data_IF_854395769120
#
_entry.id   IF_854395769120
#
_cell.length_a   1.000
_cell.length_b   1.000
_cell.length_c   1.000
_cell.angle_alpha   90.00
_cell.angle_beta   90.00
_cell.angle_gamma   90.00
#
_symmetry.space_group_name_H-M   'P 1'
#
loop_
_entity.id
_entity.type
_entity.pdbx_description
1 polymer ?
#
# COMPACT_ATOMS: atom_id res chain seq x y z
N UNK A 1 90.39 -50.54 -11.02
CA UNK A 1 89.14 -50.52 -12.01
C UNK A 1 88.27 -50.25 -10.74
N UNK A 2 87.83 -48.71 -10.90
CA UNK A 2 86.50 -48.16 -10.10
C UNK A 2 85.64 -47.60 -10.03
N UNK A 3 84.80 -49.28 -10.01
CA UNK A 3 83.12 -49.04 -10.12
C UNK A 3 82.01 -47.49 -9.71
N UNK A 4 81.93 -46.48 -10.16
CA UNK A 4 81.17 -45.68 -9.98
C UNK A 4 79.50 -46.12 -9.69
N UNK A 5 78.55 -46.35 -8.96
CA UNK A 5 77.28 -46.47 -8.92
C UNK A 5 76.52 -45.58 -8.79
N UNK A 6 76.01 -44.71 -9.34
CA UNK A 6 74.99 -44.20 -9.39
C UNK A 6 73.60 -44.38 -8.62
N UNK A 7 73.19 -43.59 -7.17
CA UNK A 7 71.71 -43.86 -6.90
C UNK A 7 71.07 -42.83 -7.03
N UNK A 8 70.11 -42.92 -8.06
CA UNK A 8 68.79 -41.83 -8.47
C UNK A 8 68.27 -41.43 -7.52
N UNK A 9 68.08 -40.22 -7.18
CA UNK A 9 66.73 -39.65 -6.35
C UNK A 9 65.57 -39.93 -6.68
N UNK A 10 65.37 -40.31 -5.28
CA UNK A 10 63.66 -40.98 -5.17
C UNK A 10 62.61 -39.61 -4.46
N UNK A 11 62.34 -38.36 -5.57
CA UNK A 11 61.74 -37.24 -5.59
C UNK A 11 60.77 -36.65 -6.58
N UNK A 12 59.99 -36.44 -6.67
CA UNK A 12 58.65 -36.05 -7.50
C UNK A 12 58.33 -37.99 -8.05
N UNK A 13 56.94 -37.89 -7.71
CA UNK A 13 55.63 -38.28 -8.29
C UNK A 13 54.14 -38.49 -7.57
N UNK A 14 54.15 -37.73 -6.57
CA UNK A 14 52.89 -37.84 -6.11
C UNK A 14 52.61 -36.50 -5.53
N UNK A 15 52.03 -35.79 -6.57
CA UNK A 15 51.61 -34.06 -6.94
C UNK A 15 51.03 -33.79 -8.31
N UNK A 16 50.44 -34.83 -8.53
CA UNK A 16 49.49 -34.86 -9.77
C UNK A 16 48.57 -35.36 -10.32
N UNK A 17 47.61 -36.04 -8.86
CA UNK A 17 46.68 -36.31 -9.39
C UNK A 17 45.40 -35.65 -8.24
N UNK A 18 45.65 -34.89 -7.74
CA UNK A 18 44.72 -34.04 -6.82
C UNK A 18 43.93 -33.01 -7.05
N UNK A 19 44.18 -32.29 -8.51
CA UNK A 19 43.93 -31.15 -9.51
C UNK A 19 43.12 -31.07 -10.42
N UNK A 20 42.26 -32.41 -10.51
CA UNK A 20 41.13 -32.73 -11.47
C UNK A 20 39.85 -33.18 -10.73
N UNK A 21 39.78 -33.41 -10.12
CA UNK A 21 38.37 -33.27 -9.09
C UNK A 21 37.86 -31.86 -8.98
N UNK A 22 38.31 -31.06 -8.95
CA UNK A 22 37.23 -29.69 -8.88
C UNK A 22 36.44 -28.88 -9.69
N UNK A 23 36.85 -29.46 -11.14
CA UNK A 23 35.67 -29.69 -12.17
C UNK A 23 34.57 -30.12 -12.62
N UNK A 24 34.49 -31.05 -11.09
CA UNK A 24 33.11 -31.68 -11.68
C UNK A 24 31.85 -30.76 -11.26
N UNK A 25 31.35 -29.87 -11.71
CA UNK A 25 29.99 -30.31 -11.95
C UNK A 25 28.80 -29.42 -10.95
N UNK A 26 29.29 -28.04 -10.53
CA UNK A 26 28.11 -27.23 -10.01
C UNK A 26 26.82 -26.65 -11.40
N UNK A 27 26.97 -27.49 -12.45
CA UNK A 27 25.97 -27.04 -13.53
C UNK A 27 24.54 -26.78 -12.71
N UNK A 28 23.99 -25.55 -12.08
CA UNK A 28 22.74 -25.47 -11.08
C UNK A 28 21.84 -25.61 -12.72
N UNK A 29 21.25 -27.01 -12.63
CA UNK A 29 20.14 -26.21 -14.13
C UNK A 29 19.48 -25.04 -13.28
N UNK A 30 19.75 -24.54 -14.56
CA UNK A 30 18.18 -23.25 -14.55
C UNK A 30 17.17 -24.11 -14.50
N UNK A 31 16.92 -23.08 -13.12
CA UNK A 31 15.45 -23.74 -12.59
C UNK A 31 14.47 -23.42 -13.98
N UNK A 32 13.80 -24.43 -14.39
CA UNK A 32 12.91 -24.19 -15.49
C UNK A 32 11.81 -23.43 -15.11
N UNK A 33 11.58 -22.85 -13.83
CA UNK A 33 10.06 -22.35 -13.07
C UNK A 33 10.51 -21.14 -12.66
N UNK A 34 12.03 -20.59 -12.70
CA UNK A 34 11.97 -18.83 -12.97
C UNK A 34 11.42 -17.70 -13.57
N UNK A 35 10.12 -18.32 -13.92
CA UNK A 35 9.31 -17.31 -14.60
C UNK A 35 8.82 -16.13 -13.72
N UNK A 36 10.08 -15.13 -12.95
CA UNK A 36 10.23 -14.35 -12.64
C UNK A 36 10.17 -12.87 -13.44
N UNK A 37 8.39 -12.55 -13.07
CA UNK A 37 8.10 -11.06 -14.04
C UNK A 37 8.51 -9.58 -12.98
N UNK A 38 9.58 -8.83 -14.53
CA UNK A 38 10.07 -7.91 -13.50
C UNK A 38 8.86 -6.90 -14.03
N UNK A 39 8.84 -6.17 -13.21
CA UNK A 39 7.89 -5.02 -13.48
C UNK A 39 8.35 -3.44 -13.48
N UNK A 40 9.80 -4.13 -13.68
CA UNK A 40 10.44 -2.56 -13.44
C UNK A 40 10.43 -1.51 -12.17
N UNK A 41 10.04 0.07 -12.74
CA UNK A 41 9.53 0.91 -11.91
C UNK A 41 8.36 1.30 -11.93
N UNK A 42 7.49 1.18 -10.36
CA UNK A 42 5.71 1.18 -10.88
C UNK A 42 5.92 2.44 -9.57
N UNK A 43 5.61 3.59 -10.21
CA UNK A 43 5.04 4.85 -9.24
C UNK A 43 3.39 4.60 -9.09
N UNK A 44 3.05 5.32 -8.05
CA UNK A 44 1.81 5.65 -7.55
C UNK A 44 1.03 6.68 -8.58
N UNK A 45 -0.15 6.27 -9.15
CA UNK A 45 -0.87 7.26 -10.11
C UNK A 45 -1.26 8.73 -9.43
N UNK A 46 -0.85 9.56 -10.36
CA UNK A 46 -1.34 10.79 -9.95
C UNK A 46 -2.66 11.25 -9.21
N UNK A 47 -3.91 10.69 -10.09
CA UNK A 47 -5.10 10.80 -9.64
C UNK A 47 -5.03 9.81 -8.34
N UNK A 48 -4.46 8.90 -7.56
CA UNK A 48 -4.54 8.06 -6.86
C UNK A 48 -3.72 9.36 -5.52
N UNK A 49 -2.50 9.95 -5.98
CA UNK A 49 -1.78 10.83 -4.88
C UNK A 49 -2.93 12.20 -4.54
N UNK A 50 -3.12 12.75 -5.80
CA UNK A 50 -4.44 14.00 -5.53
C UNK A 50 -5.64 13.67 -4.68
N UNK A 51 -6.00 12.30 -4.47
CA UNK A 51 -7.18 11.95 -3.75
C UNK A 51 -6.71 11.29 -2.35
N UNK A 52 -5.95 11.22 -2.29
CA UNK A 52 -5.73 10.33 -1.07
C UNK A 52 -3.53 10.66 -0.24
N UNK A 53 -3.09 11.38 -1.32
CA UNK A 53 -1.60 12.28 -0.49
C UNK A 53 -1.38 13.56 -0.17
N UNK A 54 -1.50 12.99 1.03
CA UNK A 54 -1.17 14.49 2.05
C UNK A 54 -0.09 14.92 3.03
N UNK A 55 0.60 16.01 3.21
CA UNK A 55 1.35 15.99 3.67
C UNK A 55 1.20 16.84 5.26
N UNK A 56 2.14 16.59 6.25
CA UNK A 56 1.96 17.25 7.80
C UNK A 56 1.69 18.68 7.62
N UNK A 57 1.09 19.50 8.24
CA UNK A 57 0.55 20.36 8.30
C UNK A 57 -1.25 20.39 7.48
N UNK A 58 -1.66 19.21 6.93
CA UNK A 58 -2.62 19.06 6.23
C UNK A 58 -3.81 19.02 7.79
N UNK A 59 -5.16 19.16 7.46
CA UNK A 59 -5.91 19.31 8.32
C UNK A 59 -7.69 19.78 7.82
N UNK A 60 -7.99 18.75 8.38
CA UNK A 60 -9.88 18.57 7.87
C UNK A 60 -10.54 19.17 9.24
N UNK A 61 -11.82 19.72 9.39
CA UNK A 61 -12.43 20.05 9.76
C UNK A 61 -13.73 19.42 9.73
N UNK A 62 -14.45 18.24 10.48
CA UNK A 62 -15.66 17.73 10.20
C UNK A 62 -16.96 18.15 11.33
N UNK A 63 -17.73 18.52 10.89
CA UNK A 63 -19.12 18.26 11.54
C UNK A 63 -19.78 17.45 11.18
N UNK A 64 -20.40 16.78 12.61
CA UNK A 64 -21.56 15.61 12.84
C UNK A 64 -22.78 16.12 11.96
N UNK A 65 -23.42 16.04 10.86
CA UNK A 65 -24.93 16.11 10.75
C UNK A 65 -26.27 16.70 11.84
N UNK A 66 -25.73 15.44 12.58
CA UNK A 66 -27.07 15.04 13.81
C UNK A 66 -26.79 15.52 14.98
N UNK A 67 -25.57 15.74 15.16
CA UNK A 67 -24.97 16.33 16.94
C UNK A 67 -24.54 17.87 17.16
N UNK A 68 -24.15 18.18 15.89
CA UNK A 68 -23.44 19.02 15.33
C UNK A 68 -21.86 19.60 15.51
N UNK A 69 -21.57 17.97 16.88
CA UNK A 69 -19.99 17.45 17.39
C UNK A 69 -19.05 17.92 16.07
N UNK A 70 -17.88 18.56 16.81
CA UNK A 70 -16.68 18.46 15.50
C UNK A 70 -15.76 18.04 15.63
N UNK A 71 -15.43 17.20 14.12
CA UNK A 71 -13.84 16.85 14.63
C UNK A 71 -12.85 17.79 13.73
N UNK A 72 -11.64 17.78 14.22
CA UNK A 72 -10.20 18.14 13.33
C UNK A 72 -9.98 16.53 12.93
N UNK A 73 -9.24 16.32 12.16
CA UNK A 73 -8.74 14.87 11.08
C UNK A 73 -7.39 16.16 11.08
N UNK A 74 -5.98 15.72 11.29
CA UNK A 74 -4.64 16.49 10.42
C UNK A 74 -3.87 14.93 10.41
N UNK A 75 -3.25 15.18 9.55
CA UNK A 75 -2.02 14.44 9.28
C UNK A 75 -0.30 14.90 10.26
N UNK A 76 -0.04 14.11 10.63
CA UNK A 76 1.09 13.91 11.71
C UNK A 76 2.30 13.65 10.95
N UNK A 77 2.24 12.80 9.94
CA UNK A 77 3.09 12.38 9.77
C UNK A 77 3.22 11.68 8.53
N UNK A 78 4.37 11.68 7.40
CA UNK A 78 4.79 10.78 6.21
C UNK A 78 5.42 9.67 6.33
N UNK A 79 5.23 8.49 5.67
CA UNK A 79 6.48 7.58 4.82
C UNK A 79 6.13 7.15 3.75
N UNK A 80 7.56 7.10 3.08
CA UNK A 80 7.40 7.12 1.77
C UNK A 80 8.86 6.60 1.38
N UNK A 81 8.14 6.54 0.11
CA UNK A 81 9.69 5.83 -0.47
C UNK A 81 9.14 4.97 -1.69
N UNK A 82 10.58 4.09 -1.76
CA UNK A 82 10.49 2.95 -3.12
C UNK A 82 10.66 1.99 -2.13
N UNK A 83 9.58 0.91 -2.25
CA UNK A 83 10.50 -0.33 -1.74
C UNK A 83 11.07 -1.81 -3.43
N UNK A 84 12.12 -2.06 -2.82
CA UNK A 84 12.58 -3.20 -3.99
C UNK A 84 11.82 -4.62 -3.48
N UNK A 85 11.56 -5.05 -4.44
CA UNK A 85 11.13 -6.42 -4.40
C UNK A 85 12.16 -7.50 -5.18
N UNK A 86 12.64 -8.80 -4.54
CA UNK A 86 14.09 -9.33 -5.37
C UNK A 86 13.06 -10.38 -5.52
N UNK A 87 13.82 -11.47 -6.18
CA UNK A 87 13.14 -12.81 -6.70
C UNK A 87 12.77 -13.72 -5.43
N UNK A 88 14.09 -13.69 -4.43
CA UNK A 88 14.33 -14.24 -3.62
C UNK A 88 13.11 -14.53 -2.30
N UNK A 89 12.24 -13.68 -2.61
CA UNK A 89 11.23 -13.52 -1.83
C UNK A 89 10.06 -14.32 -1.91
N UNK A 90 10.16 -15.63 -2.68
CA UNK A 90 8.80 -16.44 -3.11
C UNK A 90 7.95 -15.82 -4.09
N UNK A 91 8.22 -14.48 -4.04
CA UNK A 91 7.06 -14.04 -4.81
C UNK A 91 7.57 -14.26 -6.51
N UNK A 92 6.61 -14.43 -7.46
CA UNK A 92 6.78 -14.43 -8.76
C UNK A 92 7.23 -13.20 -9.98
N UNK A 93 7.49 -12.19 -9.38
CA UNK A 93 7.63 -11.02 -9.81
C UNK A 93 9.07 -10.30 -8.58
N UNK A 94 9.59 -9.58 -9.77
CA UNK A 94 10.37 -8.57 -8.84
C UNK A 94 9.80 -6.75 -9.43
N UNK A 95 10.79 -5.92 -8.71
CA UNK A 95 10.89 -4.19 -9.41
C UNK A 95 10.72 -3.70 -8.30
N UNK A 96 10.77 -2.07 -8.82
CA UNK A 96 10.68 -1.15 -7.15
C UNK A 96 9.38 -0.33 -7.45
N UNK A 97 8.59 -0.31 -6.25
CA UNK A 97 7.65 -0.38 -6.22
C UNK A 97 7.43 1.11 -5.44
N UNK A 98 7.07 1.77 -5.67
CA UNK A 98 6.62 3.36 -4.51
C UNK A 98 5.04 2.83 -3.75
N UNK A 99 5.97 3.32 -2.31
CA UNK A 99 5.21 3.44 -1.59
C UNK A 99 4.82 5.08 -0.33
N UNK A 100 3.57 4.83 0.22
CA UNK A 100 3.31 5.63 1.10
C UNK A 100 2.44 5.92 1.99
N UNK A 101 2.55 6.10 3.47
CA UNK A 101 1.78 5.98 4.54
C UNK A 101 1.35 7.56 5.35
N UNK A 102 0.46 7.62 5.47
CA UNK A 102 0.18 9.00 6.09
C UNK A 102 -0.51 8.67 7.49
N UNK A 103 -0.33 9.56 8.24
CA UNK A 103 -0.46 9.02 9.98
C UNK A 103 -1.05 10.16 10.02
N UNK A 104 -2.08 9.92 10.36
CA UNK A 104 -3.01 10.89 10.80
C UNK A 104 -3.72 10.95 12.16
N UNK A 105 -4.20 12.01 13.10
CA UNK A 105 -5.13 11.91 14.21
C UNK A 105 -6.60 12.28 14.27
N UNK A 106 -7.37 12.40 15.06
CA UNK A 106 -8.67 12.95 15.07
C UNK A 106 -8.60 13.67 16.16
N UNK A 107 -8.91 14.38 16.22
CA UNK A 107 -9.59 15.49 18.32
C UNK A 107 -10.34 14.85 18.74
N UNK A 108 -11.62 13.76 18.11
CA UNK A 108 -12.64 13.35 19.00
C UNK A 108 -12.23 11.68 19.77
N UNK A 109 -10.90 11.47 19.42
CA UNK A 109 -10.42 9.81 19.56
C UNK A 109 -9.23 9.74 20.29
N UNK A 110 -8.63 8.29 20.39
CA UNK A 110 -7.26 8.47 21.03
C UNK A 110 -6.88 7.92 20.09
N UNK A 111 -7.21 6.85 18.60
CA UNK A 111 -6.78 6.32 18.06
C UNK A 111 -5.62 6.77 17.07
N UNK A 112 -4.74 6.09 16.39
CA UNK A 112 -3.65 6.28 15.19
C UNK A 112 -4.60 5.92 13.81
N UNK A 113 -4.87 6.89 12.75
CA UNK A 113 -5.28 6.27 11.48
C UNK A 113 -4.37 6.33 10.92
N UNK A 114 -4.07 5.63 9.69
CA UNK A 114 -2.90 5.43 8.63
C UNK A 114 -3.81 5.39 7.10
N UNK A 115 -3.10 6.12 6.67
CA UNK A 115 -3.74 6.00 4.98
C UNK A 115 -2.53 5.51 3.99
N UNK A 116 -2.31 3.86 3.45
CA UNK A 116 -1.76 3.87 2.99
C UNK A 116 -1.72 2.89 1.64
N UNK A 117 -0.21 2.99 0.67
CA UNK A 117 -0.63 2.48 -0.67
C UNK A 117 1.14 1.97 -1.01
N UNK A 118 0.68 0.62 -1.42
CA UNK A 118 2.38 0.41 -2.23
C UNK A 118 1.68 -0.41 -3.22
N UNK A 119 3.00 0.17 -4.58
CA UNK A 119 2.48 0.10 -5.70
C UNK A 119 2.78 -1.54 -6.06
N UNK A 120 3.01 -2.11 -5.57
CA UNK A 120 3.01 -4.24 -5.77
C UNK A 120 1.48 -4.48 -6.19
N UNK A 121 0.68 -3.59 -5.21
CA UNK A 121 -0.89 -4.32 -4.98
C UNK A 121 -1.06 -4.44 -6.75
N UNK A 122 -0.74 -3.68 -7.36
CA UNK A 122 -0.81 -3.74 -8.99
C UNK A 122 -0.89 -5.65 -9.37
N UNK A 123 -0.10 -6.13 -8.75
CA UNK A 123 0.67 -7.61 -9.25
C UNK A 123 -0.52 -8.36 -8.70
N UNK A 124 -1.61 -8.15 -7.98
CA UNK A 124 -2.66 -9.14 -7.30
C UNK A 124 -4.03 -8.84 -7.90
N UNK A 125 -4.28 -7.70 -8.78
CA UNK A 125 -5.18 -7.65 -9.22
C UNK A 125 -5.67 -6.22 -10.39
N UNK A 126 -4.71 -6.06 -10.53
CA UNK A 126 -4.47 -4.80 -11.57
C UNK A 126 -5.54 -3.90 -11.01
N UNK A 127 -5.30 -3.16 -9.91
CA UNK A 127 -5.52 -2.43 -9.43
C UNK A 127 -4.54 -1.61 -8.06
N UNK A 128 -4.91 -0.31 -7.47
CA UNK A 128 -4.09 0.76 -6.96
C UNK A 128 -4.82 0.76 -5.39
N UNK A 129 -5.12 0.21 -4.83
CA UNK A 129 -5.57 0.61 -3.04
C UNK A 129 -4.87 1.68 -2.57
N UNK A 130 -5.32 2.14 -1.91
CA UNK A 130 -5.53 2.89 -0.81
C UNK A 130 -6.09 2.60 0.29
N UNK A 131 -5.52 1.72 1.11
CA UNK A 131 -5.82 1.07 2.54
C UNK A 131 -6.08 2.64 3.87
N UNK A 132 -6.73 2.23 4.39
CA UNK A 132 -7.25 2.87 5.95
C UNK A 132 -7.21 2.09 6.51
N UNK A 133 -6.70 2.34 7.88
CA UNK A 133 -5.88 1.53 9.39
C UNK A 133 -6.27 2.54 10.19
N UNK A 134 -6.78 1.67 11.64
CA UNK A 134 -7.17 2.42 12.71
C UNK A 134 -6.39 1.06 13.74
N UNK A 135 -6.09 1.87 14.62
CA UNK A 135 -5.24 1.44 15.96
C UNK A 135 -5.73 1.90 16.84
N UNK A 136 -5.31 1.20 18.13
CA UNK A 136 -5.45 1.90 19.60
C UNK A 136 -3.74 1.52 19.78
N UNK A 137 -3.50 2.59 21.18
CA UNK A 137 -2.27 2.11 21.49
C UNK A 137 -1.90 0.88 22.37
N UNK A 138 -2.97 0.02 22.18
CA UNK A 138 -3.14 -1.17 23.33
C UNK A 138 -3.09 -2.64 21.59
N UNK A 139 -3.96 -1.70 20.73
CA UNK A 139 -4.21 -3.01 19.75
C UNK A 139 -4.88 -2.18 18.19
N UNK A 140 -4.44 -2.90 16.92
CA UNK A 140 -5.23 -2.81 16.01
C UNK A 140 -6.34 -3.35 15.72
N UNK A 141 -6.94 -1.99 15.30
CA UNK A 141 -8.52 -2.48 15.27
C UNK A 141 -8.67 -3.08 14.22
N UNK A 142 -8.02 -2.70 12.78
CA UNK A 142 -8.57 -3.14 11.23
C UNK A 142 -8.26 -2.40 10.41
N UNK A 143 -8.15 -2.88 9.19
CA UNK A 143 -7.92 -2.27 7.52
C UNK A 143 -9.03 -2.44 7.13
N UNK A 144 -9.46 -1.55 6.34
CA UNK A 144 -10.09 -1.43 4.96
C UNK A 144 -9.74 -0.66 3.85
N UNK A 145 -10.54 -1.10 2.15
CA UNK A 145 -10.09 -0.23 1.05
C UNK A 145 -10.46 0.94 1.00
N UNK A 146 -9.70 1.98 1.35
CA UNK A 146 -10.53 3.34 1.10
C UNK A 146 -10.84 3.71 0.07
N UNK A 147 -10.09 3.87 -0.91
CA UNK A 147 -10.65 3.69 -2.49
C UNK A 147 -9.58 3.30 -3.11
N UNK A 148 -9.31 2.75 -4.74
CA UNK A 148 -8.66 1.86 -5.57
C UNK A 148 -9.17 3.12 -7.15
N UNK A 149 -8.29 2.99 -7.82
CA UNK A 149 -7.92 3.45 -8.82
C UNK A 149 -9.24 2.91 -10.32
N UNK A 150 -9.62 2.01 -9.53
CA UNK A 150 -10.92 1.53 -10.79
C UNK A 150 -11.84 2.54 -10.69
N UNK A 151 -12.07 3.56 -11.35
CA UNK A 151 -12.79 4.48 -10.97
C UNK A 151 -14.27 4.51 -11.54
N UNK A 152 -14.54 3.07 -11.75
CA UNK A 152 -15.63 2.76 -13.10
C UNK A 152 -16.78 2.37 -12.14
N UNK A 153 -18.25 2.98 -12.20
CA UNK A 153 -19.37 2.67 -11.16
C UNK A 153 -19.48 1.51 -11.59
N UNK A 154 -19.72 0.81 -9.87
CA UNK A 154 -19.91 -0.95 -9.85
C UNK A 154 -18.82 -1.93 -9.46
N UNK A 155 -17.33 -1.11 -9.67
CA UNK A 155 -16.25 -1.82 -9.57
C UNK A 155 -16.29 -2.29 -8.23
N UNK A 156 -15.79 -3.50 -7.67
CA UNK A 156 -15.90 -4.07 -6.55
C UNK A 156 -14.66 -4.56 -6.04
N UNK A 157 -14.35 -4.41 -5.00
CA UNK A 157 -12.89 -4.82 -4.06
C UNK A 157 -13.00 -5.84 -2.75
N UNK A 158 -12.84 -7.01 -2.70
CA UNK A 158 -12.99 -7.42 -1.12
C UNK A 158 -12.36 -6.92 -0.20
N UNK A 159 -12.04 -6.84 1.12
CA UNK A 159 -11.63 -6.50 1.84
C UNK A 159 -11.59 -7.61 2.60
N UNK A 160 -10.41 -7.65 3.50
CA UNK A 160 -9.58 -8.93 4.47
C UNK A 160 -10.73 -9.50 5.26
N UNK A 161 -11.42 -8.93 5.89
CA UNK A 161 -12.45 -8.37 6.89
C UNK A 161 -14.15 -8.78 6.65
N UNK A 162 -14.41 -9.56 5.07
CA UNK A 162 -16.01 -9.99 4.50
C UNK A 162 -16.56 -8.59 4.43
N UNK A 163 -15.52 -7.26 4.01
CA UNK A 163 -16.04 -6.62 3.61
C UNK A 163 -16.42 -6.26 1.79
N UNK A 164 -16.92 -5.43 1.13
CA UNK A 164 -16.70 -4.83 -0.27
C UNK A 164 -16.57 -3.67 0.14
N UNK A 165 -15.23 -2.81 -0.64
CA UNK A 165 -15.48 -1.23 -1.16
C UNK A 165 -15.65 -1.71 -2.82
N UNK A 166 -16.89 -0.53 -3.01
CA UNK A 166 -17.58 -0.57 -4.20
C UNK A 166 -17.67 1.08 -4.52
N UNK A 167 -16.89 1.44 -6.10
CA UNK A 167 -16.85 2.42 -6.49
C UNK A 167 -18.46 2.39 -7.05
N UNK A 168 -18.58 3.91 -6.77
CA UNK A 168 -20.19 4.26 -6.88
C UNK A 168 -19.86 5.22 -8.48
N UNK A 169 -18.24 5.87 -8.91
CA UNK A 169 -18.24 6.54 -9.83
C UNK A 169 -17.72 7.74 -9.26
N UNK A 170 -17.66 8.61 -10.42
CA UNK A 170 -17.67 10.40 -9.80
C UNK A 170 -18.89 10.50 -10.22
N UNK A 171 -19.68 11.47 -9.49
CA UNK A 171 -20.37 12.88 -9.62
C UNK A 171 -20.39 13.70 -9.52
N UNK A 172 -20.86 14.63 -10.49
CA UNK A 172 -20.90 15.70 -11.38
C UNK A 172 -20.55 17.62 -10.14
N UNK A 173 -21.86 16.84 -9.20
CA UNK A 173 -21.41 17.69 -7.81
C UNK A 173 -22.07 17.00 -6.90
N UNK A 174 -21.44 17.42 -6.00
CA UNK A 174 -22.40 17.36 -4.20
C UNK A 174 -22.44 18.21 -3.62
N UNK A 175 -23.12 18.50 -2.99
CA UNK A 175 -23.59 19.43 -2.37
C UNK A 175 -23.16 18.84 -0.60
N UNK A 176 -22.28 19.62 0.42
CA UNK A 176 -21.65 19.60 1.91
C UNK A 176 -21.89 20.45 2.50
N UNK A 177 -22.91 20.42 3.38
CA UNK A 177 -23.05 22.15 3.95
C UNK A 177 -23.69 22.93 2.70
N UNK A 178 -22.45 24.34 3.60
CA UNK A 178 -22.96 25.32 2.45
C UNK A 178 -21.72 25.66 1.29
N UNK A 179 -21.39 24.14 1.16
CA UNK A 179 -20.18 23.94 0.08
C UNK A 179 -20.87 23.18 -0.96
N UNK A 180 -20.52 23.57 -2.46
CA UNK A 180 -20.89 22.57 -3.15
C UNK A 180 -19.48 21.74 -3.88
N UNK A 181 -19.48 20.87 -4.07
CA UNK A 181 -17.79 20.32 -4.83
C UNK A 181 -18.61 19.57 -5.75
N UNK A 182 -16.92 19.57 -6.94
CA UNK A 182 -17.38 19.24 -8.45
C UNK A 182 -16.38 17.87 -8.09
N UNK A 183 -16.49 16.98 -9.23
CA UNK A 183 -16.35 15.61 -9.99
C UNK A 183 -15.84 15.16 -8.49
N UNK A 184 -16.60 14.44 -7.87
CA UNK A 184 -16.49 13.90 -6.33
C UNK A 184 -16.85 12.64 -6.71
N UNK A 185 -15.84 11.69 -6.43
CA UNK A 185 -15.41 10.40 -6.57
C UNK A 185 -15.80 9.94 -5.18
N UNK A 186 -17.67 9.05 -5.18
CA UNK A 186 -17.94 8.09 -4.58
C UNK A 186 -17.82 6.60 -4.43
N UNK A 187 -17.02 6.14 -2.58
CA UNK A 187 -16.91 4.61 -2.36
C UNK A 187 -17.72 4.65 -1.91
N UNK A 188 -18.25 3.31 -1.39
CA UNK A 188 -18.97 2.37 -0.68
C UNK A 188 -18.16 1.22 0.51
N UNK A 189 -17.94 1.92 1.61
CA UNK A 189 -17.84 0.09 1.87
C UNK A 189 -19.08 -0.57 2.83
N UNK A 190 -18.63 -1.79 2.48
CA UNK A 190 -20.30 -2.51 2.91
C UNK A 190 -19.74 -3.07 4.73
N UNK A 191 -18.52 -3.19 4.62
CA UNK A 191 -18.50 -3.41 6.17
C UNK A 191 -17.35 -2.94 6.85
N UNK A 192 -17.17 -1.28 6.68
CA UNK A 192 -16.10 -0.82 7.44
C UNK A 192 -15.43 -0.12 9.06
N UNK A 193 -14.21 -2.14 8.92
CA UNK A 193 -14.11 -2.01 10.56
C UNK A 193 -13.17 -1.04 10.95
N UNK A 194 -13.00 0.30 10.47
CA UNK A 194 -12.34 1.12 10.97
C UNK A 194 -13.55 2.46 11.44
N UNK A 195 -15.04 2.19 11.09
CA UNK A 195 -15.75 2.95 11.30
C UNK A 195 -17.02 1.80 12.46
N UNK A 196 -16.23 0.84 13.06
CA UNK A 196 -16.21 0.02 13.92
C UNK A 196 -17.73 -1.24 13.17
N UNK A 197 -17.35 -2.09 12.08
CA UNK A 197 -18.01 -1.81 10.70
C UNK A 197 -19.36 -1.96 10.25
N UNK A 198 -19.22 -0.76 10.53
CA UNK A 198 -20.67 0.39 9.57
C UNK A 198 -20.56 0.39 7.94
N UNK A 199 -21.06 0.21 7.31
CA UNK A 199 -21.53 0.33 6.38
C UNK A 199 -21.49 2.07 5.90
N UNK A 200 -20.36 2.39 5.17
CA UNK A 200 -19.65 3.95 5.20
C UNK A 200 -19.97 4.33 3.34
N UNK A 201 -20.10 5.53 3.19
CA UNK A 201 -20.05 6.16 1.94
C UNK A 201 -18.79 7.01 2.18
N UNK A 202 -17.78 6.81 1.00
CA UNK A 202 -16.92 8.41 1.50
C UNK A 202 -17.17 9.06 0.12
N UNK A 203 -16.89 10.39 0.21
CA UNK A 203 -16.66 11.24 -0.84
C UNK A 203 -15.19 11.98 -1.18
N UNK A 204 -14.84 11.44 -2.05
CA UNK A 204 -13.74 11.93 -2.54
C UNK A 204 -13.35 13.17 -3.34
N UNK A 205 -12.45 14.21 -2.94
CA UNK A 205 -12.47 15.09 -3.58
C UNK A 205 -10.67 15.50 -4.48
N UNK A 206 -10.32 15.48 -5.62
CA UNK A 206 -8.87 15.75 -5.41
C UNK A 206 -8.31 16.91 -5.34
N UNK A 207 -7.10 17.01 -4.17
CA UNK A 207 -6.31 18.02 -4.04
C UNK A 207 -7.21 18.36 -2.57
N UNK A 208 -8.41 17.87 -2.17
CA UNK A 208 -9.49 17.88 -1.09
C UNK A 208 -8.90 16.63 -0.33
N UNK A 209 -9.50 15.49 -0.24
CA UNK A 209 -9.40 14.81 0.34
C UNK A 209 -11.12 14.16 0.57
N UNK A 210 -11.30 13.59 1.56
CA UNK A 210 -12.28 13.42 1.84
C UNK A 210 -13.48 14.64 2.47
N UNK A 211 -14.36 14.86 1.66
CA UNK A 211 -15.38 16.49 2.24
C UNK A 211 -16.66 15.66 2.72
N UNK A 212 -17.13 14.34 2.39
CA UNK A 212 -18.51 13.64 3.87
C UNK A 212 -17.82 12.27 3.82
N UNK A 213 -18.30 11.37 4.65
CA UNK A 213 -18.42 10.64 5.60
C UNK A 213 -19.87 10.67 6.17
N UNK A 214 -20.63 8.78 5.15
CA UNK A 214 -21.98 8.93 6.18
C UNK A 214 -21.84 7.36 6.38
N UNK A 215 -22.41 7.28 7.63
CA UNK A 215 -22.42 5.75 8.64
C UNK A 215 -23.18 5.54 8.39
N UNK A 216 -23.84 4.26 7.79
CA UNK A 216 -25.36 4.41 7.31
C UNK A 216 -26.01 3.40 8.77
N UNK A 217 -25.92 2.43 9.38
CA UNK A 217 -26.41 2.24 10.40
C UNK A 217 -26.33 3.06 11.48
N UNK A 218 -25.53 3.69 11.38
CA UNK A 218 -25.61 5.38 12.33
C UNK A 218 -26.62 6.53 11.94
N UNK A 219 -26.94 6.30 10.72
CA UNK A 219 -27.42 7.45 10.41
C UNK A 219 -27.10 8.89 10.05
N UNK A 220 -25.71 8.83 10.58
CA UNK A 220 -24.39 9.99 10.75
C UNK A 220 -23.70 10.17 9.95
N UNK A 221 -23.68 11.32 9.48
CA UNK A 221 -23.32 12.33 8.14
C UNK A 221 -21.91 13.32 8.79
N UNK A 222 -20.61 13.16 8.69
CA UNK A 222 -19.27 13.87 8.48
C UNK A 222 -19.06 14.79 7.84
N UNK A 223 -19.51 15.89 7.59
CA UNK A 223 -19.55 16.57 6.48
C UNK A 223 -18.33 17.54 6.63
N UNK A 224 -17.63 18.21 5.64
CA UNK A 224 -16.39 19.14 5.52
C UNK A 224 -16.51 20.40 6.06
N UNK A 225 -16.32 21.15 7.13
CA UNK A 225 -17.27 22.64 7.00
C UNK A 225 -15.26 23.42 6.74
N UNK A 226 -14.49 22.89 6.75
CA UNK A 226 -12.95 23.90 6.78
C UNK A 226 -11.86 23.11 6.42
N UNK A 227 -10.74 23.15 5.95
CA UNK A 227 -9.30 22.74 5.30
C UNK A 227 -8.40 23.35 5.54
N UNK A 228 -6.91 22.67 5.60
CA UNK A 228 -5.71 23.49 5.06
C UNK A 228 -5.41 22.18 4.17
N UNK A 229 -4.97 21.81 3.20
CA UNK A 229 -4.67 20.98 2.47
C UNK A 229 -2.71 21.41 1.96
N UNK A 230 -1.76 20.15 2.20
CA UNK A 230 -0.30 20.75 1.34
C UNK A 230 -0.21 18.72 1.26
N UNK A 231 0.49 19.17 -0.03
CA UNK A 231 0.21 17.93 -0.82
C UNK A 231 1.86 17.94 -1.68
#
# INVERSE_FOLDING_TARGET
MIQRKHKISATFIFFSFSLLFLFFYSCKKDDPNSNVKNWGTVYAPQDIKDLSYFKPGTYWIYKDSLSGQIDSVYVTDIAEGMEEVTADMNKGYTGNFEHFTIMMKSSLDTFNYFNYFHGYYIIYGNYYPVFRYKSSAAAGIGKTILLTRSFQAGATFTNDNTGQTICKGFFPSVICGDSTYQNVLKMKDTKNITENNDSTYYYHVASKGIVKKQLLGQNKNWVLVRYNIIQ
#
